data_IF_438920115844
#
_entry.id   IF_438920115844
#
_cell.length_a   1.000
_cell.length_b   1.000
_cell.length_c   1.000
_cell.angle_alpha   90.00
_cell.angle_beta   90.00
_cell.angle_gamma   90.00
#
_symmetry.space_group_name_H-M   'P 1'
#
loop_
_entity.id
_entity.type
_entity.pdbx_description
1 polymer ?
#
# COMPACT_ATOMS: atom_id res chain seq x y z
N UNK A 1 -41.58 -4.42 -60.64
CA UNK A 1 -41.37 -5.18 -61.93
C UNK A 1 -40.38 -6.62 -61.60
N UNK A 2 -41.47 -7.31 -61.91
CA UNK A 2 -41.12 -8.85 -62.41
C UNK A 2 -39.80 -9.27 -61.95
N UNK A 3 -39.65 -10.60 -61.01
CA UNK A 3 -40.06 -12.01 -60.90
C UNK A 3 -38.99 -12.84 -61.97
N UNK A 4 -38.14 -13.41 -61.28
CA UNK A 4 -38.65 -14.82 -61.78
C UNK A 4 -37.61 -15.67 -60.88
N UNK A 5 -38.33 -17.27 -60.90
CA UNK A 5 -37.97 -18.16 -59.93
C UNK A 5 -37.53 -18.93 -60.83
N UNK A 6 -36.34 -19.85 -60.13
CA UNK A 6 -35.26 -21.05 -61.02
C UNK A 6 -35.81 -21.93 -59.81
N UNK A 7 -36.44 -23.14 -59.80
CA UNK A 7 -36.46 -24.82 -59.26
C UNK A 7 -34.50 -25.50 -60.02
N UNK A 8 -34.52 -25.92 -58.97
CA UNK A 8 -33.25 -27.08 -58.98
C UNK A 8 -32.78 -28.13 -58.50
N UNK A 9 -33.38 -29.04 -58.87
CA UNK A 9 -33.46 -30.64 -58.67
C UNK A 9 -32.42 -31.17 -57.54
N UNK A 10 -32.95 -31.53 -56.77
CA UNK A 10 -31.79 -32.50 -55.98
C UNK A 10 -31.41 -33.56 -56.33
N UNK A 11 -30.06 -34.08 -56.51
CA UNK A 11 -29.21 -35.22 -56.90
C UNK A 11 -28.67 -35.77 -55.24
N UNK A 12 -29.47 -36.85 -54.60
CA UNK A 12 -28.86 -37.19 -53.65
C UNK A 12 -27.66 -38.68 -54.19
N UNK A 13 -26.64 -38.17 -53.63
CA UNK A 13 -25.39 -38.80 -53.81
C UNK A 13 -25.05 -39.89 -52.41
N UNK A 14 -25.09 -40.78 -52.36
CA UNK A 14 -24.70 -41.37 -51.08
C UNK A 14 -23.47 -41.51 -51.12
N UNK A 15 -22.76 -41.09 -49.92
CA UNK A 15 -21.33 -40.99 -49.41
C UNK A 15 -21.41 -42.44 -48.24
N UNK A 16 -20.82 -43.57 -48.44
CA UNK A 16 -20.42 -44.15 -47.17
C UNK A 16 -19.42 -43.96 -46.00
N UNK A 17 -19.68 -42.96 -45.64
CA UNK A 17 -18.40 -42.30 -44.62
C UNK A 17 -17.95 -43.30 -43.26
N UNK A 18 -16.76 -44.23 -43.81
CA UNK A 18 -16.20 -45.27 -43.19
C UNK A 18 -15.96 -44.48 -42.23
N UNK A 19 -16.29 -44.44 -40.70
CA UNK A 19 -16.19 -43.74 -39.40
C UNK A 19 -14.48 -44.53 -38.69
N UNK A 20 -13.67 -43.69 -39.06
CA UNK A 20 -12.71 -44.10 -38.44
C UNK A 20 -12.91 -43.24 -36.74
N UNK A 21 -12.54 -44.16 -35.94
CA UNK A 21 -12.67 -44.18 -34.28
C UNK A 21 -11.72 -43.22 -33.88
N UNK A 22 -11.69 -42.16 -33.05
CA UNK A 22 -11.16 -41.18 -32.34
C UNK A 22 -9.90 -42.04 -32.20
N UNK A 23 -8.74 -41.35 -31.95
CA UNK A 23 -7.53 -42.07 -31.78
C UNK A 23 -7.66 -41.61 -30.35
N UNK A 24 -7.60 -42.54 -29.56
CA UNK A 24 -7.58 -42.07 -28.01
C UNK A 24 -6.77 -40.97 -27.36
N UNK A 25 -6.81 -39.88 -27.41
CA UNK A 25 -6.23 -39.10 -26.29
C UNK A 25 -5.58 -39.83 -25.54
N UNK A 26 -4.09 -39.82 -25.91
CA UNK A 26 -3.33 -40.49 -24.22
C UNK A 26 -3.65 -39.78 -23.47
N UNK A 27 -3.46 -39.62 -21.59
CA UNK A 27 -3.40 -38.75 -21.21
C UNK A 27 -2.91 -38.18 -21.10
N UNK A 28 -2.98 -36.49 -21.63
CA UNK A 28 -2.26 -35.19 -21.67
C UNK A 28 -1.35 -35.30 -19.89
N UNK A 29 -0.33 -35.81 -19.67
CA UNK A 29 0.75 -35.96 -18.91
C UNK A 29 1.13 -34.59 -18.10
N UNK A 30 0.24 -34.70 -17.04
CA UNK A 30 0.19 -33.57 -16.19
C UNK A 30 1.92 -33.17 -15.78
N UNK A 31 2.20 -32.44 -16.17
CA UNK A 31 3.45 -32.07 -15.85
C UNK A 31 3.74 -31.52 -14.60
N UNK A 32 3.81 -33.15 -13.51
CA UNK A 32 4.37 -32.48 -12.04
C UNK A 32 4.61 -31.26 -12.03
N UNK A 33 4.45 -30.47 -10.91
CA UNK A 33 5.14 -29.51 -11.12
C UNK A 33 6.69 -29.69 -10.52
N UNK A 34 7.81 -29.36 -10.92
CA UNK A 34 9.01 -29.67 -10.82
C UNK A 34 9.63 -29.05 -9.02
N UNK A 35 10.14 -29.70 -8.46
CA UNK A 35 10.72 -29.16 -6.84
C UNK A 35 11.80 -29.13 -6.89
N UNK A 36 11.98 -28.34 -6.53
CA UNK A 36 13.67 -28.21 -5.97
C UNK A 36 14.35 -27.88 -4.74
N UNK A 37 14.99 -28.82 -4.01
CA UNK A 37 15.08 -28.65 -2.41
C UNK A 37 16.47 -27.86 -2.23
N UNK A 38 16.78 -26.53 -1.58
CA UNK A 38 17.51 -25.75 -1.12
C UNK A 38 17.81 -26.27 0.49
N UNK A 39 19.37 -26.71 0.78
CA UNK A 39 19.36 -26.26 2.09
C UNK A 39 21.03 -25.69 2.38
N UNK A 40 21.54 -25.41 3.50
CA UNK A 40 22.19 -24.71 4.32
C UNK A 40 23.20 -25.85 3.63
N UNK A 41 24.70 -25.38 3.31
CA UNK A 41 25.68 -26.80 3.12
C UNK A 41 25.33 -27.71 2.08
N UNK A 42 24.50 -27.28 1.23
CA UNK A 42 24.27 -28.12 -0.16
C UNK A 42 25.08 -27.79 -1.28
N UNK A 43 24.89 -28.63 -2.01
CA UNK A 43 25.85 -28.19 -3.56
C UNK A 43 25.07 -27.62 -4.94
N UNK A 44 24.99 -26.49 -5.45
CA UNK A 44 24.22 -26.30 -6.36
C UNK A 44 24.75 -27.31 -7.73
N UNK A 45 25.96 -28.41 -7.83
CA UNK A 45 25.92 -29.58 -9.07
C UNK A 45 24.68 -30.56 -8.51
N UNK A 46 24.06 -30.26 -7.24
CA UNK A 46 23.48 -31.42 -6.64
C UNK A 46 22.22 -31.67 -8.05
N UNK A 47 21.59 -32.68 -7.38
CA UNK A 47 20.24 -32.75 -8.93
C UNK A 47 18.65 -31.79 -7.69
N UNK A 48 19.15 -31.13 -6.47
CA UNK A 48 18.04 -30.17 -5.87
C UNK A 48 16.99 -31.17 -4.86
N UNK A 49 17.20 -32.34 -4.41
CA UNK A 49 16.29 -33.99 -3.89
C UNK A 49 16.46 -33.00 -2.25
N UNK A 50 15.86 -33.83 -1.78
CA UNK A 50 15.60 -34.17 0.02
C UNK A 50 16.91 -34.27 0.65
N UNK A 51 17.63 -35.05 -0.20
CA UNK A 51 19.00 -35.85 0.10
C UNK A 51 20.23 -35.42 -0.54
N UNK A 52 19.94 -34.86 -1.72
CA UNK A 52 20.92 -34.01 -2.38
C UNK A 52 20.65 -32.47 -3.06
N UNK A 53 20.44 -31.96 -1.96
CA UNK A 53 19.80 -30.54 -1.82
C UNK A 53 20.79 -29.51 -2.52
N UNK A 54 20.45 -28.28 -3.15
CA UNK A 54 20.93 -27.42 -3.34
C UNK A 54 21.31 -26.32 -2.82
N UNK A 55 22.62 -25.79 -2.90
CA UNK A 55 23.34 -24.73 -2.05
C UNK A 55 22.86 -23.47 -1.88
N UNK A 56 21.79 -22.67 -2.84
CA UNK A 56 21.70 -21.60 -3.67
C UNK A 56 20.38 -21.25 -3.93
N UNK A 57 19.48 -20.56 -3.64
CA UNK A 57 17.93 -20.39 -3.84
C UNK A 57 18.06 -19.83 -5.22
N UNK A 58 18.86 -19.26 -5.69
CA UNK A 58 19.37 -18.22 -6.93
C UNK A 58 19.22 -20.18 -8.34
N UNK A 59 20.39 -20.98 -7.87
CA UNK A 59 20.49 -21.78 -8.29
C UNK A 59 19.58 -22.80 -8.60
N UNK A 60 18.21 -22.96 -7.76
CA UNK A 60 17.57 -23.79 -7.97
C UNK A 60 16.39 -22.58 -8.54
N UNK A 61 16.43 -21.74 -8.64
CA UNK A 61 15.44 -20.56 -9.88
C UNK A 61 15.81 -20.94 -10.80
N UNK A 62 17.71 -20.68 -11.50
CA UNK A 62 17.72 -20.49 -12.70
C UNK A 62 17.05 -22.24 -13.41
N UNK A 63 17.35 -23.15 -12.43
CA UNK A 63 16.54 -24.41 -12.90
C UNK A 63 15.23 -24.88 -13.20
N UNK A 64 14.72 -23.53 -12.81
CA UNK A 64 13.13 -23.72 -12.92
C UNK A 64 12.18 -21.99 -13.54
N UNK A 65 12.61 -22.06 -14.85
CA UNK A 65 12.31 -20.27 -15.05
C UNK A 65 11.00 -20.54 -15.69
N UNK A 66 10.32 -22.20 -15.86
CA UNK A 66 8.83 -22.08 -16.29
C UNK A 66 8.21 -23.18 -15.53
N UNK A 67 8.62 -22.78 -14.17
CA UNK A 67 7.44 -23.64 -13.14
C UNK A 67 8.23 -24.09 -12.20
N UNK A 68 7.88 -24.37 -11.26
CA UNK A 68 7.70 -25.55 -10.46
C UNK A 68 7.86 -24.90 -8.83
N UNK A 69 8.88 -25.60 -7.85
CA UNK A 69 8.39 -25.12 -6.52
C UNK A 69 9.72 -25.44 -5.87
N UNK A 70 10.62 -24.04 -5.27
CA UNK A 70 11.59 -24.26 -4.16
C UNK A 70 11.37 -24.05 -3.04
N UNK A 71 12.02 -25.00 -2.79
CA UNK A 71 11.41 -25.54 -1.37
C UNK A 71 12.79 -25.20 -0.31
N UNK A 72 13.02 -24.11 0.57
CA UNK A 72 14.22 -23.99 1.28
C UNK A 72 13.96 -24.95 2.95
N UNK A 73 15.00 -25.60 2.94
CA UNK A 73 15.10 -26.55 4.49
C UNK A 73 15.25 -25.44 5.39
N UNK A 74 14.98 -25.49 6.91
CA UNK A 74 15.56 -24.75 7.97
C UNK A 74 16.75 -24.47 7.98
N UNK A 75 17.15 -23.17 8.15
CA UNK A 75 18.61 -22.33 8.34
C UNK A 75 18.50 -20.79 8.24
N UNK A 76 19.63 -20.05 8.41
CA UNK A 76 19.74 -19.14 7.33
C UNK A 76 20.53 -18.91 6.40
N UNK A 77 20.41 -18.21 5.53
CA UNK A 77 20.69 -18.29 4.27
C UNK A 77 21.10 -16.85 3.88
N UNK A 78 22.26 -16.50 3.59
CA UNK A 78 23.16 -15.11 3.76
C UNK A 78 23.04 -15.11 1.96
N UNK A 79 21.50 -14.79 0.95
CA UNK A 79 21.64 -14.70 -0.08
C UNK A 79 20.73 -14.12 -0.53
N UNK A 80 20.79 -13.40 -1.32
CA UNK A 80 19.46 -12.08 -2.21
C UNK A 80 19.60 -13.56 -3.10
N UNK A 81 18.40 -13.19 -4.00
CA UNK A 81 17.63 -14.28 -4.91
C UNK A 81 16.85 -12.88 -6.01
N UNK A 82 17.00 -13.02 -7.57
CA UNK A 82 16.36 -12.56 -8.24
C UNK A 82 15.58 -13.30 -9.53
N UNK A 83 14.26 -13.14 -9.50
CA UNK A 83 13.58 -14.28 -10.47
C UNK A 83 13.17 -12.45 -12.06
N UNK A 84 14.11 -13.28 -12.57
CA UNK A 84 14.37 -12.14 -13.66
C UNK A 84 12.91 -12.11 -14.77
N UNK A 85 12.30 -11.97 -16.24
CA UNK A 85 11.71 -11.83 -16.87
C UNK A 85 11.15 -13.00 -17.55
N UNK A 86 11.90 -14.02 -17.52
CA UNK A 86 11.86 -15.23 -17.82
C UNK A 86 11.02 -16.04 -16.75
N UNK A 87 11.15 -16.27 -15.36
CA UNK A 87 10.54 -16.76 -14.74
C UNK A 87 9.16 -16.62 -14.28
N UNK A 88 8.76 -17.77 -14.31
CA UNK A 88 7.39 -18.17 -14.54
C UNK A 88 6.57 -19.30 -13.77
N UNK A 89 5.23 -18.87 -13.01
CA UNK A 89 4.90 -20.19 -12.54
C UNK A 89 5.55 -20.99 -11.32
N UNK A 90 6.38 -20.10 -10.47
CA UNK A 90 7.21 -20.61 -9.42
C UNK A 90 6.80 -20.39 -8.49
N UNK A 91 6.74 -21.25 -6.88
CA UNK A 91 7.12 -20.96 -5.78
C UNK A 91 7.97 -20.92 -5.12
N UNK A 92 8.08 -19.95 -4.50
CA UNK A 92 9.29 -19.88 -3.17
C UNK A 92 8.84 -20.40 -1.91
N UNK A 93 9.26 -21.32 -0.98
CA UNK A 93 8.83 -21.69 0.54
C UNK A 93 9.73 -22.31 1.20
N UNK A 94 9.47 -22.46 2.26
CA UNK A 94 10.29 -23.33 2.96
C UNK A 94 9.80 -24.81 2.96
N UNK A 95 10.90 -25.73 2.81
CA UNK A 95 10.50 -27.16 3.21
C UNK A 95 9.49 -27.30 3.96
N UNK A 96 8.15 -28.13 3.58
CA UNK A 96 6.89 -28.18 4.81
C UNK A 96 6.58 -26.82 5.59
N UNK A 97 7.12 -27.13 7.06
CA UNK A 97 6.92 -25.71 7.56
C UNK A 97 8.00 -25.99 8.71
N UNK A 98 9.24 -25.61 7.91
CA UNK A 98 10.48 -25.47 8.62
C UNK A 98 10.69 -23.89 8.19
N UNK A 99 11.70 -23.61 9.50
CA UNK A 99 11.95 -22.11 9.27
C UNK A 99 13.45 -21.84 8.65
N UNK A 100 12.81 -20.95 7.37
CA UNK A 100 14.26 -20.79 6.17
C UNK A 100 13.86 -18.95 6.61
N UNK A 101 15.49 -18.51 6.76
CA UNK A 101 15.96 -17.58 7.04
C UNK A 101 16.46 -17.15 6.26
N UNK A 102 16.08 -15.83 4.72
CA UNK A 102 16.99 -14.99 4.21
C UNK A 102 17.62 -14.08 4.97
N UNK A 103 18.93 -13.91 5.18
CA UNK A 103 19.49 -13.21 6.27
C UNK A 103 20.56 -12.64 5.46
N UNK A 104 20.28 -11.19 5.66
CA UNK A 104 21.33 -9.90 4.84
C UNK A 104 22.31 -9.61 5.79
N UNK A 105 22.61 -10.16 7.11
CA UNK A 105 23.07 -9.22 8.17
C UNK A 105 24.74 -9.24 7.85
N UNK A 106 25.23 -10.47 6.95
CA UNK A 106 26.81 -10.04 6.39
C UNK A 106 26.80 -9.68 4.66
N UNK A 107 25.96 -9.43 4.01
CA UNK A 107 25.22 -8.87 3.04
C UNK A 107 25.56 -7.05 3.19
N UNK A 108 26.32 -6.60 2.03
CA UNK A 108 26.40 -5.16 1.67
C UNK A 108 25.17 -4.86 1.06
N UNK A 109 24.49 -4.02 1.07
CA UNK A 109 23.69 -3.45 0.49
C UNK A 109 24.48 -2.39 -0.46
N UNK A 110 24.23 -2.19 -2.04
CA UNK A 110 25.16 -1.91 -3.23
C UNK A 110 23.98 -0.41 -2.74
N UNK A 111 24.63 0.31 -4.10
CA UNK A 111 24.02 1.51 -4.31
C UNK A 111 22.53 1.49 -4.77
N UNK A 112 21.66 2.48 -4.87
CA UNK A 112 20.16 2.53 -5.29
C UNK A 112 19.54 1.13 -4.77
N UNK A 113 18.58 0.67 -5.26
CA UNK A 113 17.57 -0.16 -4.88
C UNK A 113 18.20 -1.50 -4.88
N UNK A 114 18.14 -2.35 -3.87
CA UNK A 114 18.48 -3.87 -4.12
C UNK A 114 17.76 -4.43 -2.74
N UNK A 115 17.65 -5.80 -2.95
CA UNK A 115 16.34 -6.72 -2.25
C UNK A 115 16.93 -7.93 -1.99
N UNK A 116 16.55 -8.29 -0.96
CA UNK A 116 16.60 -9.82 -0.79
C UNK A 116 16.13 -10.99 -1.71
N UNK A 117 15.09 -10.46 -1.84
CA UNK A 117 14.23 -11.30 -3.29
C UNK A 117 13.76 -9.73 -4.11
N UNK A 118 14.26 -10.28 -5.05
CA UNK A 118 13.91 -9.81 -6.17
C UNK A 118 12.87 -9.79 -7.29
N UNK A 119 11.51 -9.30 -7.92
CA UNK A 119 10.88 -10.12 -9.23
C UNK A 119 10.70 -9.30 -10.37
N UNK A 120 11.68 -9.45 -11.01
CA UNK A 120 11.82 -8.31 -12.33
C UNK A 120 11.16 -8.77 -13.15
N UNK A 121 9.60 -8.11 -13.43
CA UNK A 121 8.90 -8.84 -14.79
C UNK A 121 8.64 -10.11 -14.46
N UNK A 122 9.01 -10.95 -13.77
CA UNK A 122 8.51 -12.41 -13.63
C UNK A 122 6.56 -12.30 -13.40
N UNK A 123 6.15 -13.60 -13.80
CA UNK A 123 4.53 -13.66 -13.74
C UNK A 123 4.18 -14.78 -13.30
N UNK A 124 3.49 -15.00 -12.38
CA UNK A 124 2.29 -16.00 -12.07
C UNK A 124 3.58 -16.61 -10.76
N UNK A 125 4.04 -15.82 -9.92
CA UNK A 125 5.19 -15.86 -8.74
C UNK A 125 4.66 -15.84 -7.41
N UNK A 126 5.06 -16.74 -6.65
CA UNK A 126 4.61 -16.58 -5.23
C UNK A 126 5.93 -16.98 -4.57
N UNK A 127 6.42 -15.84 -3.59
CA UNK A 127 7.29 -15.78 -2.60
C UNK A 127 6.35 -16.11 -0.83
N UNK A 128 6.48 -17.32 -0.46
CA UNK A 128 5.50 -17.19 1.16
C UNK A 128 6.25 -17.63 2.12
N UNK A 129 6.09 -17.21 3.06
CA UNK A 129 6.22 -18.17 4.64
C UNK A 129 7.87 -18.12 4.88
N UNK A 130 8.38 -17.28 4.27
CA UNK A 130 9.93 -16.60 4.54
C UNK A 130 9.72 -16.11 5.41
N UNK A 131 11.33 -15.89 6.48
CA UNK A 131 11.57 -14.87 7.16
C UNK A 131 12.66 -14.22 6.49
N UNK A 132 12.57 -12.99 6.09
CA UNK A 132 14.07 -11.73 5.30
C UNK A 132 14.08 -10.91 6.41
N UNK A 133 15.23 -10.98 6.70
CA UNK A 133 15.47 -10.31 8.02
C UNK A 133 17.20 -9.27 7.38
N UNK A 134 17.76 -9.02 8.41
CA UNK A 134 19.31 -8.09 8.82
C UNK A 134 19.94 -7.30 7.50
N UNK A 135 18.98 -7.26 6.49
CA UNK A 135 19.52 -6.37 4.91
C UNK A 135 19.47 -5.05 5.63
N UNK A 136 21.26 -4.36 6.28
CA UNK A 136 20.85 -3.32 6.94
C UNK A 136 22.53 -2.46 5.83
N UNK A 137 21.98 -1.22 6.02
CA UNK A 137 23.38 0.00 5.65
C UNK A 137 23.50 1.54 6.09
N UNK A 138 24.38 1.94 6.42
CA UNK A 138 24.60 3.25 6.72
C UNK A 138 25.02 3.95 5.53
N UNK A 139 25.17 4.05 3.66
CA UNK A 139 25.34 4.19 3.07
C UNK A 139 24.18 5.30 2.73
N UNK A 140 24.23 6.91 2.48
CA UNK A 140 23.11 7.36 1.69
C UNK A 140 22.35 6.79 0.50
N UNK A 141 23.47 6.48 -0.36
CA UNK A 141 22.82 6.31 -1.93
C UNK A 141 22.17 4.60 -1.93
N UNK A 142 22.29 4.14 -0.75
CA UNK A 142 21.57 2.26 -0.94
C UNK A 142 20.40 2.44 -0.37
N UNK A 143 19.59 1.80 -0.85
CA UNK A 143 18.05 1.73 -0.83
C UNK A 143 17.60 0.21 -0.53
N UNK A 144 18.04 -0.51 0.82
CA UNK A 144 18.12 -2.35 1.68
C UNK A 144 16.38 -2.02 1.45
N UNK A 145 16.07 -3.13 0.16
CA UNK A 145 14.52 -3.89 0.31
C UNK A 145 14.89 -5.14 0.79
N UNK A 146 13.42 -5.40 1.54
CA UNK A 146 13.04 -7.03 1.96
C UNK A 146 12.78 -7.79 0.55
N UNK A 147 11.62 -7.65 0.27
CA UNK A 147 11.31 -7.88 -1.33
C UNK A 147 10.72 -6.95 -2.13
N UNK A 148 11.51 -6.70 -3.58
CA UNK A 148 11.00 -5.70 -4.46
C UNK A 148 10.23 -6.36 -5.72
N UNK A 149 9.27 -5.94 -6.02
CA UNK A 149 8.41 -6.18 -7.68
C UNK A 149 8.64 -4.98 -8.45
N UNK A 150 9.49 -5.10 -9.53
CA UNK A 150 9.40 -3.57 -10.74
C UNK A 150 9.25 -4.49 -12.39
N UNK A 151 9.31 -3.87 -13.34
CA UNK A 151 9.24 -4.26 -14.71
C UNK A 151 8.12 -4.30 -14.93
N UNK A 152 7.72 -5.44 -15.67
CA UNK A 152 6.34 -5.79 -16.10
C UNK A 152 5.50 -7.16 -15.37
N UNK A 153 5.68 -7.06 -14.23
CA UNK A 153 5.85 -7.95 -13.26
C UNK A 153 3.87 -8.27 -13.45
N UNK A 154 3.47 -9.68 -13.22
CA UNK A 154 2.44 -9.91 -13.42
C UNK A 154 1.56 -11.00 -12.34
N UNK A 155 0.83 -10.97 -11.63
CA UNK A 155 -0.29 -12.39 -11.24
C UNK A 155 0.95 -12.96 -9.84
N UNK A 156 1.71 -11.68 -9.28
CA UNK A 156 2.54 -11.67 -8.29
C UNK A 156 2.08 -11.96 -6.78
N UNK A 157 2.66 -13.04 -5.98
CA UNK A 157 2.23 -13.24 -4.80
C UNK A 157 3.01 -13.44 -3.77
N UNK A 158 2.95 -12.41 -2.74
CA UNK A 158 3.65 -11.90 -1.45
C UNK A 158 3.07 -12.28 -0.21
N UNK A 159 3.25 -13.76 0.29
CA UNK A 159 2.41 -13.65 1.58
C UNK A 159 3.05 -14.88 2.77
N UNK A 160 1.84 -14.65 3.89
CA UNK A 160 2.79 -15.04 4.87
C UNK A 160 4.30 -14.99 5.15
N UNK A 161 4.74 -14.17 4.63
CA UNK A 161 6.23 -13.87 5.28
C UNK A 161 6.18 -12.87 6.33
N UNK A 162 7.77 -12.98 7.29
CA UNK A 162 8.40 -11.94 8.35
C UNK A 162 9.27 -11.37 7.63
N UNK A 163 9.10 -10.29 7.22
CA UNK A 163 9.70 -9.11 6.69
C UNK A 163 10.66 -7.87 8.02
N UNK A 164 11.87 -8.04 8.34
CA UNK A 164 11.90 -7.41 9.82
C UNK A 164 13.25 -7.27 9.62
N UNK A 165 13.46 -6.13 10.88
CA UNK A 165 15.06 -5.71 11.52
C UNK A 165 16.08 -5.83 9.83
N UNK A 166 15.36 -4.51 9.07
CA UNK A 166 16.10 -4.35 7.78
C UNK A 166 16.10 -2.81 7.71
N UNK A 167 16.90 -2.08 7.05
CA UNK A 167 16.50 -0.58 6.74
C UNK A 167 17.94 0.01 6.54
N UNK A 168 18.18 1.58 6.49
CA UNK A 168 19.70 2.24 6.77
C UNK A 168 19.49 3.13 7.60
N UNK A 169 20.54 2.60 8.65
CA UNK A 169 21.17 2.93 9.58
C UNK A 169 21.78 4.56 9.93
N UNK A 170 21.87 4.89 8.59
CA UNK A 170 22.58 6.77 8.57
C UNK A 170 21.61 7.18 9.66
N UNK A 171 22.49 8.47 10.29
CA UNK A 171 21.93 8.63 11.58
C UNK A 171 21.55 10.49 10.72
N UNK A 172 22.20 10.99 9.48
CA UNK A 172 21.75 11.83 9.59
C UNK A 172 20.85 12.42 9.74
N UNK A 173 20.22 13.50 10.10
CA UNK A 173 19.09 14.47 10.64
C UNK A 173 19.00 15.45 9.34
N UNK A 174 17.15 15.06 9.15
CA UNK A 174 16.86 16.03 8.16
C UNK A 174 17.39 15.71 6.69
N UNK A 175 18.01 14.63 6.60
CA UNK A 175 18.27 13.67 5.23
C UNK A 175 17.32 12.96 4.64
N UNK A 176 16.36 13.30 3.43
CA UNK A 176 15.41 12.39 2.68
C UNK A 176 16.03 11.61 1.51
N UNK A 177 17.77 11.36 1.48
CA UNK A 177 18.33 10.75 1.23
C UNK A 177 18.47 9.65 1.63
N UNK A 178 17.56 9.03 2.82
CA UNK A 178 17.35 8.03 3.69
C UNK A 178 16.53 7.23 2.99
N UNK A 179 16.48 5.86 2.64
CA UNK A 179 15.39 5.11 2.12
C UNK A 179 15.76 3.62 2.14
N UNK A 180 14.61 3.28 2.49
CA UNK A 180 14.75 1.32 2.70
C UNK A 180 13.17 1.11 2.80
N UNK A 181 12.85 -0.38 2.76
CA UNK A 181 11.69 -0.51 2.28
C UNK A 181 11.73 -2.18 2.76
N UNK A 182 10.41 -2.78 3.48
CA UNK A 182 9.64 -4.16 3.86
C UNK A 182 9.23 -4.52 2.11
N UNK A 183 8.47 -4.41 1.72
CA UNK A 183 8.01 -4.78 0.57
C UNK A 183 7.46 -3.24 -0.30
N UNK A 184 8.39 -3.46 -1.81
CA UNK A 184 8.42 -2.70 -2.51
C UNK A 184 7.85 -2.58 -3.90
N UNK A 185 6.36 -2.07 -4.42
CA UNK A 185 6.56 -2.20 -5.59
C UNK A 185 6.61 -0.93 -6.84
N UNK A 186 7.39 -1.22 -7.79
CA UNK A 186 7.47 0.21 -8.47
C UNK A 186 7.33 -0.24 -10.20
N UNK A 187 6.07 -0.14 -10.34
CA UNK A 187 5.76 -0.20 -11.67
C UNK A 187 6.20 1.32 -12.71
N UNK A 188 8.07 0.65 -12.86
CA UNK A 188 8.68 1.25 -14.08
C UNK A 188 8.57 0.97 -14.97
N UNK A 189 7.80 0.24 -15.63
CA UNK A 189 7.53 0.14 -16.81
C UNK A 189 6.43 1.20 -17.60
N UNK A 190 6.79 1.88 -19.04
CA UNK A 190 5.51 2.92 -18.99
C UNK A 190 4.32 1.61 -20.12
N UNK A 191 4.92 0.78 -20.24
CA UNK A 191 3.68 0.19 -21.64
C UNK A 191 3.02 -1.22 -20.76
N UNK A 192 4.07 -1.55 -19.82
CA UNK A 192 2.97 -2.46 -19.20
C UNK A 192 2.67 -2.37 -17.56
N UNK A 193 1.37 -1.99 -16.73
CA UNK A 193 1.84 -2.42 -15.50
C UNK A 193 2.22 -3.54 -15.04
N UNK A 194 2.05 -3.65 -13.98
CA UNK A 194 2.13 -4.71 -12.73
C UNK A 194 0.90 -4.75 -12.65
N UNK A 195 0.73 -6.17 -12.47
CA UNK A 195 -1.20 -6.73 -12.81
C UNK A 195 -1.15 -7.65 -11.92
N UNK A 196 -2.14 -7.89 -11.13
CA UNK A 196 -2.96 -9.22 -9.92
C UNK A 196 -1.79 -9.13 -9.10
N UNK A 197 -1.07 -8.12 -8.46
CA UNK A 197 -0.20 -8.16 -6.79
C UNK A 197 -1.36 -8.62 -6.15
N UNK A 198 -0.68 -9.48 -4.89
CA UNK A 198 -1.19 -9.34 -4.27
C UNK A 198 0.45 -9.87 -2.66
N UNK A 199 -0.32 -9.11 -1.88
CA UNK A 199 0.30 -8.54 -0.83
C UNK A 199 -0.47 -9.14 0.55
N UNK A 200 -0.23 -10.44 0.69
CA UNK A 200 -0.88 -11.08 1.91
C UNK A 200 -0.62 -11.90 3.19
N UNK A 201 -1.25 -11.25 4.46
CA UNK A 201 -1.07 -12.29 5.80
C UNK A 201 0.63 -12.19 6.27
N UNK A 202 1.35 -10.95 5.76
CA UNK A 202 2.55 -11.03 5.99
C UNK A 202 2.91 -10.01 7.17
N UNK A 203 3.66 -10.48 8.19
CA UNK A 203 4.39 -9.45 9.63
C UNK A 203 5.44 -8.84 8.55
N UNK A 204 5.30 -7.45 8.79
CA UNK A 204 6.83 -6.28 8.23
C UNK A 204 6.76 -5.46 9.65
N UNK A 205 7.69 -5.31 10.01
CA UNK A 205 8.01 -4.94 11.55
C UNK A 205 9.50 -4.61 11.85
N UNK A 206 10.15 -3.73 12.70
CA UNK A 206 11.15 -3.34 13.29
C UNK A 206 11.96 -2.50 12.17
N UNK A 207 11.68 -1.90 10.84
CA UNK A 207 12.37 -1.30 9.86
C UNK A 207 12.67 0.09 10.20
N UNK A 208 14.03 0.48 9.73
CA UNK A 208 14.67 1.32 9.44
C UNK A 208 14.89 2.37 8.22
N UNK A 209 13.33 3.17 7.98
CA UNK A 209 12.99 3.17 6.73
C UNK A 209 13.59 4.45 6.14
N UNK A 210 13.84 5.51 6.87
CA UNK A 210 14.16 7.12 6.43
C UNK A 210 13.22 7.63 5.43
N UNK A 211 13.16 8.42 4.65
CA UNK A 211 11.83 8.64 4.11
C UNK A 211 10.95 7.55 3.17
N UNK A 212 11.10 6.76 3.35
CA UNK A 212 10.80 5.30 2.45
C UNK A 212 9.78 4.85 3.65
N UNK A 213 8.70 3.89 3.24
CA UNK A 213 7.41 3.17 3.83
C UNK A 213 7.57 1.59 3.63
N UNK A 214 7.03 1.09 4.89
CA UNK A 214 7.05 -0.39 5.09
C UNK A 214 6.71 -1.33 3.65
N UNK A 215 5.55 -0.77 3.07
CA UNK A 215 4.59 -1.26 2.35
C UNK A 215 4.32 -0.33 1.29
N UNK A 216 4.95 -0.08 -0.22
CA UNK A 216 4.46 0.63 -0.84
C UNK A 216 4.42 -0.31 -2.14
N UNK A 217 3.72 0.40 -2.61
CA UNK A 217 2.74 0.71 -4.09
C UNK A 217 3.17 1.78 -5.13
N UNK A 218 3.84 1.71 -6.55
CA UNK A 218 4.16 3.02 -6.32
C UNK A 218 4.80 3.07 -8.06
N UNK A 219 3.72 3.99 -8.90
CA UNK A 219 3.93 3.96 -10.55
C UNK A 219 2.98 3.42 -10.93
N UNK A 220 3.61 2.68 -12.00
CA UNK A 220 2.43 1.60 -12.87
C UNK A 220 1.92 0.77 -12.57
N UNK A 221 0.76 0.79 -11.44
CA UNK A 221 0.11 -0.52 -11.14
C UNK A 221 -0.64 -0.65 -11.13
N UNK A 222 -1.64 -1.27 -11.44
CA UNK A 222 -3.33 -1.54 -12.01
C UNK A 222 -3.74 -3.11 -11.04
N UNK A 223 -4.82 -2.73 -10.50
CA UNK A 223 -5.26 -4.20 -10.01
C UNK A 223 -4.61 -4.73 -9.28
N UNK A 224 -4.55 -4.16 -7.84
CA UNK A 224 -3.45 -4.77 -6.60
C UNK A 224 -4.26 -5.03 -5.23
N UNK A 225 -3.50 -5.50 -4.42
CA UNK A 225 -4.30 -6.09 -2.98
C UNK A 225 -3.61 -5.84 -2.25
N UNK A 226 -3.48 -5.74 -0.96
CA UNK A 226 -2.93 -5.58 -0.17
C UNK A 226 -3.70 -6.15 1.02
N UNK A 227 -3.71 -6.85 2.05
CA UNK A 227 -4.76 -7.50 2.58
C UNK A 227 -4.59 -8.20 3.96
N UNK A 228 -4.79 -8.65 5.13
CA UNK A 228 -4.59 -9.26 6.21
C UNK A 228 -2.67 -9.09 6.77
N UNK A 229 -2.23 -8.31 6.30
CA UNK A 229 -1.02 -7.94 6.88
C UNK A 229 -0.76 -7.44 8.32
N UNK A 230 0.36 -7.75 9.16
CA UNK A 230 0.49 -7.08 10.42
C UNK A 230 1.27 -6.32 10.49
N UNK A 231 1.41 -4.99 10.35
CA UNK A 231 2.31 -3.99 9.52
C UNK A 231 2.68 -3.24 11.21
N UNK A 232 3.83 -3.26 11.69
CA UNK A 232 3.83 -2.38 13.25
C UNK A 232 5.40 -2.22 13.48
N UNK A 233 5.37 -1.24 14.22
CA UNK A 233 6.74 -0.77 15.21
C UNK A 233 7.96 -0.26 13.93
N UNK A 234 7.29 -0.11 12.92
CA UNK A 234 8.31 0.79 11.99
C UNK A 234 8.15 2.30 12.14
N UNK A 235 9.69 3.16 11.65
CA UNK A 235 9.70 4.43 11.94
C UNK A 235 10.03 5.35 10.76
N UNK A 236 8.37 4.77 10.39
CA UNK A 236 7.66 5.52 8.74
C UNK A 236 6.36 4.82 8.30
N UNK A 237 6.06 5.33 7.33
CA UNK A 237 4.60 4.75 6.98
C UNK A 237 4.59 3.37 6.43
N UNK A 238 3.39 2.95 7.25
CA UNK A 238 3.01 1.63 7.06
C UNK A 238 2.52 1.12 5.32
N UNK A 239 1.75 1.48 5.27
CA UNK A 239 1.61 1.03 3.46
C UNK A 239 1.01 2.27 2.78
N UNK A 240 1.51 2.52 1.81
CA UNK A 240 1.41 3.79 0.94
C UNK A 240 1.29 3.44 -0.17
N UNK A 241 0.49 4.30 -1.30
CA UNK A 241 -0.03 3.86 -2.71
C UNK A 241 -0.06 5.22 -3.47
N UNK A 242 0.99 5.22 -4.19
CA UNK A 242 2.17 6.48 -4.60
C UNK A 242 1.65 6.64 -6.18
N UNK A 243 1.44 8.00 -6.47
CA UNK A 243 1.48 8.63 -8.08
C UNK A 243 2.50 10.00 -8.18
N UNK A 244 2.44 9.76 -9.50
CA UNK A 244 3.62 11.26 -9.89
C UNK A 244 4.90 11.33 -9.32
N UNK A 245 5.66 10.06 -8.79
CA UNK A 245 6.93 10.14 -8.32
C UNK A 245 7.33 9.82 -9.69
N UNK A 246 8.72 10.00 -10.09
CA UNK A 246 9.98 9.82 -10.63
C UNK A 246 10.00 8.13 -11.63
N UNK A 247 9.16 7.58 -11.03
CA UNK A 247 8.90 5.89 -11.41
C UNK A 247 8.78 5.66 -12.61
N UNK A 248 7.93 6.60 -13.58
CA UNK A 248 7.97 6.82 -14.63
C UNK A 248 8.74 7.99 -15.50
N UNK A 249 9.45 8.26 -16.88
CA UNK A 249 9.81 9.44 -16.87
C UNK A 249 8.75 10.04 -17.97
N UNK A 250 9.48 11.46 -17.78
CA UNK A 250 8.64 12.52 -18.86
C UNK A 250 8.54 11.86 -20.15
N UNK A 251 6.94 12.07 -20.85
CA UNK A 251 6.52 12.51 -20.36
C UNK A 251 4.95 12.15 -19.68
N UNK A 252 5.38 10.89 -19.20
CA UNK A 252 4.36 10.04 -18.36
C UNK A 252 4.60 10.09 -16.78
N UNK A 253 5.46 10.96 -16.42
CA UNK A 253 5.26 11.15 -14.86
C UNK A 253 3.57 11.89 -14.97
N UNK A 254 3.52 12.96 -15.07
CA UNK A 254 1.95 13.33 -14.63
C UNK A 254 0.94 12.80 -15.23
N UNK A 255 0.86 11.70 -15.68
CA UNK A 255 -0.56 10.81 -16.42
C UNK A 255 -0.93 9.60 -15.49
N UNK A 256 -2.39 9.49 -16.20
CA UNK A 256 -2.84 8.24 -14.53
C UNK A 256 -1.94 7.20 -14.94
N UNK A 257 -1.09 6.66 -15.56
CA UNK A 257 -0.15 5.31 -16.16
C UNK A 257 1.10 5.77 -14.89
N UNK A 258 1.01 6.79 -14.24
CA UNK A 258 1.73 6.48 -13.20
C UNK A 258 1.49 6.82 -11.97
N UNK A 259 0.41 6.38 -11.69
CA UNK A 259 -0.01 6.24 -10.53
C UNK A 259 -0.08 4.70 -10.08
N UNK A 260 -0.62 4.75 -8.58
CA UNK A 260 -1.11 3.30 -8.24
C UNK A 260 -2.41 3.54 -8.20
N UNK A 261 -3.23 2.42 -8.88
CA UNK A 261 -5.04 2.03 -9.59
C UNK A 261 -5.52 1.45 -9.10
N UNK A 262 -6.92 1.46 -8.91
CA UNK A 262 -7.52 0.44 -8.73
C UNK A 262 -7.70 -0.69 -7.97
N UNK A 263 -6.57 -0.22 -6.80
CA UNK A 263 -6.22 -1.07 -5.53
C UNK A 263 -7.37 -1.25 -4.54
N UNK A 264 -6.97 -2.35 -3.53
CA UNK A 264 -7.66 -2.71 -2.39
C UNK A 264 -6.66 -2.81 -1.43
N UNK A 265 -6.75 -2.02 -0.02
CA UNK A 265 -6.10 -1.87 1.17
C UNK A 265 -7.15 -2.50 2.58
N UNK A 266 -7.11 -3.71 2.60
CA UNK A 266 -8.56 -4.44 3.62
C UNK A 266 -7.97 -5.29 4.32
N UNK A 267 -8.91 -5.40 5.74
CA UNK A 267 -7.81 -6.59 6.88
C UNK A 267 -6.95 -6.50 7.04
N UNK A 268 -5.87 -5.37 7.64
CA UNK A 268 -4.74 -4.87 7.86
C UNK A 268 -4.81 -4.75 8.76
N UNK A 269 -3.81 -4.86 9.87
CA UNK A 269 -3.34 -4.22 10.99
C UNK A 269 -2.39 -3.25 10.76
N UNK A 270 -2.53 -2.31 10.74
CA UNK A 270 -1.31 -0.79 10.74
C UNK A 270 -1.13 -0.54 12.30
N UNK A 271 0.04 -0.28 13.08
CA UNK A 271 0.13 0.13 14.20
C UNK A 271 1.57 0.34 14.74
N UNK A 272 1.64 1.38 15.21
CA UNK A 272 3.38 2.22 15.72
C UNK A 272 3.86 2.71 14.73
N UNK A 273 3.47 2.71 13.79
CA UNK A 273 4.37 3.24 12.53
C UNK A 273 4.22 5.06 12.90
N UNK A 274 5.49 5.70 13.33
CA UNK A 274 5.75 6.70 14.11
C UNK A 274 7.23 7.45 13.32
N UNK A 275 7.32 8.74 13.10
CA UNK A 275 8.59 9.26 12.48
C UNK A 275 9.28 9.61 13.93
N UNK A 276 8.92 9.47 14.76
CA UNK A 276 9.86 10.26 16.04
C UNK A 276 10.68 8.55 16.23
N UNK A 277 12.31 9.25 16.10
CA UNK A 277 13.46 8.57 16.05
C UNK A 277 13.93 8.64 14.73
N UNK A 278 13.12 8.95 13.69
CA UNK A 278 13.52 8.95 12.34
C UNK A 278 14.50 10.00 11.83
N UNK A 279 15.74 9.91 11.62
CA UNK A 279 16.53 10.92 10.93
C UNK A 279 16.15 11.66 10.05
N UNK A 280 15.27 11.58 9.24
CA UNK A 280 14.95 12.02 8.05
C UNK A 280 13.82 13.43 8.76
N UNK A 281 13.17 12.61 9.28
CA UNK A 281 11.85 13.55 9.92
C UNK A 281 12.04 14.21 11.22
N UNK A 282 13.35 14.92 11.29
CA UNK A 282 13.79 15.58 12.49
C UNK A 282 14.46 16.97 11.64
N UNK A 283 13.53 17.93 12.00
CA UNK A 283 13.17 19.06 11.85
C UNK A 283 12.95 20.19 12.99
N UNK A 284 13.48 21.33 13.01
CA UNK A 284 13.81 22.80 13.77
C UNK A 284 13.74 22.17 15.44
N UNK A 285 14.52 21.11 15.77
CA UNK A 285 14.76 20.62 17.02
C UNK A 285 13.46 19.58 17.41
N UNK A 286 12.95 19.07 16.56
CA UNK A 286 11.86 18.81 17.13
C UNK A 286 11.54 16.98 15.87
N UNK A 287 10.43 15.97 16.20
CA UNK A 287 9.99 15.36 15.12
C UNK A 287 8.93 15.69 14.84
N UNK A 288 8.65 15.13 13.69
CA UNK A 288 7.24 15.93 12.42
C UNK A 288 5.85 15.62 13.31
N UNK A 289 6.23 14.35 13.76
CA UNK A 289 4.79 12.94 14.24
C UNK A 289 3.85 13.15 12.74
N UNK A 290 4.44 12.77 11.47
CA UNK A 290 4.13 12.71 10.07
C UNK A 290 3.90 11.40 9.55
N UNK A 291 3.93 10.50 10.49
CA UNK A 291 4.29 8.95 9.79
C UNK A 291 2.29 8.29 9.79
N UNK A 292 2.03 7.77 8.29
CA UNK A 292 0.68 7.80 8.10
C UNK A 292 0.78 6.37 8.30
N UNK A 293 -0.50 5.52 9.25
CA UNK A 293 -0.56 4.44 9.41
C UNK A 293 -0.98 3.74 7.59
N UNK A 294 -1.54 4.48 7.11
CA UNK A 294 -2.39 4.26 5.26
C UNK A 294 -2.38 5.40 4.75
N UNK A 295 -1.25 6.10 3.83
CA UNK A 295 -1.57 6.62 2.95
C UNK A 295 -1.97 6.27 1.62
N UNK A 296 -2.89 7.67 1.03
CA UNK A 296 -2.73 7.60 -0.38
C UNK A 296 -2.01 8.70 -1.24
N UNK A 297 -1.00 8.52 -1.70
CA UNK A 297 0.55 9.54 -2.25
C UNK A 297 -0.50 9.59 -3.79
N UNK A 298 -1.20 10.21 -4.07
CA UNK A 298 -1.51 10.78 -5.34
C UNK A 298 -1.90 9.46 -6.38
N UNK A 299 -2.52 7.89 -5.56
CA UNK A 299 -3.25 7.10 -6.07
C UNK A 299 -4.99 7.48 -6.44
N UNK A 300 -5.35 6.70 -7.52
CA UNK A 300 -6.80 6.68 -7.51
C UNK A 300 -7.37 5.55 -7.99
N UNK A 301 -9.15 5.65 -7.38
CA UNK A 301 -9.94 4.87 -7.63
C UNK A 301 -9.28 3.16 -6.40
N UNK A 302 -8.72 3.73 -5.06
CA UNK A 302 -8.46 3.43 -4.18
C UNK A 302 -9.58 2.62 -3.03
N UNK A 303 -9.47 1.44 -2.62
CA UNK A 303 -10.74 1.68 -1.21
C UNK A 303 -9.66 0.72 -0.14
N UNK A 304 -10.18 1.45 0.63
CA UNK A 304 -9.61 1.04 1.94
C UNK A 304 -10.48 1.10 2.91
N UNK A 305 -10.70 -0.06 3.15
CA UNK A 305 -11.51 -0.79 4.19
C UNK A 305 -11.36 -1.90 5.20
N UNK A 306 -12.37 -1.90 6.11
CA UNK A 306 -12.09 -3.00 7.43
C UNK A 306 -10.60 -3.16 8.13
N UNK A 307 -9.82 -2.18 8.02
CA UNK A 307 -8.79 -2.39 8.35
C UNK A 307 -8.61 -1.33 10.02
N UNK A 308 -8.13 -2.31 11.09
CA UNK A 308 -7.42 -1.29 11.94
C UNK A 308 -5.95 -0.60 11.85
N UNK A 309 -6.27 0.53 12.29
CA UNK A 309 -5.04 1.56 12.02
C UNK A 309 -5.02 2.15 13.22
N UNK A 310 -4.01 2.12 13.83
CA UNK A 310 -3.79 2.62 15.51
C UNK A 310 -2.74 2.62 16.05
N UNK A 311 -2.33 4.23 16.36
CA UNK A 311 -0.84 4.37 17.11
C UNK A 311 0.16 4.83 16.36
N UNK A 312 -0.37 5.42 14.80
CA UNK A 312 0.31 5.65 14.60
C UNK A 312 0.28 7.45 14.49
N UNK A 313 1.29 7.95 13.85
CA UNK A 313 1.24 9.32 14.05
C UNK A 313 -0.38 9.81 13.42
N UNK A 314 0.11 9.57 12.05
CA UNK A 314 -1.28 9.92 11.37
C UNK A 314 -2.41 8.68 11.12
N UNK A 315 -3.59 8.58 11.23
CA UNK A 315 -4.06 7.02 10.74
C UNK A 315 -4.11 6.90 9.52
N UNK A 316 -5.08 7.58 8.30
CA UNK A 316 -5.50 7.77 7.44
C UNK A 316 -5.36 9.06 6.35
N UNK A 317 -4.56 9.02 5.48
CA UNK A 317 -4.35 10.07 4.93
C UNK A 317 -4.29 10.11 3.06
N UNK A 318 -5.22 10.79 2.68
CA UNK A 318 -5.33 10.90 1.26
C UNK A 318 -5.15 12.71 0.69
N UNK A 319 -4.12 12.85 0.02
CA UNK A 319 -3.42 13.29 -0.38
C UNK A 319 -2.80 13.48 -1.66
N UNK A 320 -1.79 14.24 -2.28
CA UNK A 320 -1.05 14.00 -3.20
C UNK A 320 0.27 15.19 -2.52
N UNK A 321 1.50 14.74 -2.70
CA UNK A 321 2.28 15.34 -2.57
C UNK A 321 3.48 16.13 -3.20
N UNK A 322 2.81 15.52 -4.94
CA UNK A 322 3.44 16.05 -6.28
C UNK A 322 2.35 17.34 -6.36
N UNK A 323 2.52 18.48 -6.38
CA UNK A 323 1.66 19.98 -6.61
C UNK A 323 1.10 19.67 -8.15
N UNK A 324 1.51 18.68 -9.16
CA UNK A 324 0.53 18.37 -10.49
C UNK A 324 -0.08 17.34 -9.73
N UNK A 325 -0.18 16.68 -9.33
CA UNK A 325 -0.61 15.70 -8.89
C UNK A 325 -2.63 15.75 -8.30
N UNK A 326 -3.04 14.52 -7.90
CA UNK A 326 -3.77 14.09 -7.15
C UNK A 326 -4.31 12.67 -6.67
N UNK A 327 -5.04 12.91 -5.54
CA UNK A 327 -5.65 11.75 -5.11
C UNK A 327 -7.10 11.70 -5.02
N UNK A 328 -7.63 11.08 -5.85
CA UNK A 328 -8.90 10.91 -6.59
C UNK A 328 -10.14 9.55 -6.01
N UNK A 329 -11.12 9.36 -6.30
CA UNK A 329 -11.68 8.58 -6.07
C UNK A 329 -11.21 7.47 -5.66
N UNK A 330 -10.65 7.82 -4.11
CA UNK A 330 -10.27 6.79 -2.63
C UNK A 330 -11.79 6.58 -2.17
N UNK A 331 -12.04 5.44 -1.73
CA UNK A 331 -13.50 5.05 -0.44
C UNK A 331 -12.33 4.44 0.93
N UNK A 332 -12.84 5.47 1.57
CA UNK A 332 -12.21 4.88 3.00
C UNK A 332 -13.21 4.56 3.53
N UNK A 333 -13.73 2.97 3.90
CA UNK A 333 -14.81 2.92 4.51
C UNK A 333 -14.38 1.71 5.94
N UNK A 334 -14.92 1.61 7.00
CA UNK A 334 -15.27 0.66 7.60
C UNK A 334 -14.13 0.17 8.55
N UNK A 335 -13.29 1.40 8.56
CA UNK A 335 -12.28 1.07 9.54
C UNK A 335 -11.81 1.72 11.03
N UNK A 336 -11.18 1.12 11.60
CA UNK A 336 -11.35 1.24 13.05
C UNK A 336 -9.56 2.20 12.91
N UNK A 337 -9.91 3.41 13.12
CA UNK A 337 -8.67 4.70 13.18
C UNK A 337 -9.01 5.14 14.47
N UNK A 338 -7.39 4.80 15.68
CA UNK A 338 -7.90 5.26 16.82
C UNK A 338 -6.19 5.26 17.41
N UNK A 339 -6.43 5.92 18.54
CA UNK A 339 -5.23 6.36 19.00
C UNK A 339 -3.62 6.92 18.24
N UNK A 340 -4.25 7.84 16.83
CA UNK A 340 -3.03 8.88 16.42
C UNK A 340 -2.19 9.30 17.31
N UNK A 341 -0.79 9.68 17.25
CA UNK A 341 -0.51 10.98 17.73
C UNK A 341 -0.84 12.26 16.82
N UNK A 342 -0.97 12.63 15.95
CA UNK A 342 -1.38 13.58 14.88
C UNK A 342 -3.17 13.55 14.54
N UNK A 343 -3.69 13.23 14.03
CA UNK A 343 -5.19 13.22 13.46
C UNK A 343 -5.57 11.74 12.69
N UNK A 344 -6.63 11.36 12.96
CA UNK A 344 -6.92 10.13 12.70
C UNK A 344 -7.24 10.00 11.08
N UNK A 345 -7.50 10.79 10.36
CA UNK A 345 -7.91 11.40 9.05
C UNK A 345 -7.05 12.82 8.24
N UNK A 346 -6.26 12.52 7.59
CA UNK A 346 -6.47 14.01 6.75
C UNK A 346 -6.62 13.62 5.37
N UNK A 347 -7.01 14.68 4.91
CA UNK A 347 -7.33 15.16 3.33
C UNK A 347 -6.84 16.49 2.82
N UNK A 348 -6.51 16.33 1.96
CA UNK A 348 -5.75 17.82 1.00
C UNK A 348 -4.10 17.53 0.95
N UNK A 349 -4.14 18.73 0.43
CA UNK A 349 -2.69 19.88 0.45
C UNK A 349 -2.36 20.16 1.73
N UNK A 350 -1.14 19.61 2.15
CA UNK A 350 -0.81 19.91 3.63
C UNK A 350 0.09 21.51 3.56
N UNK A 351 0.67 21.69 2.20
CA UNK A 351 1.15 23.07 1.85
C UNK A 351 0.02 23.59 0.83
N UNK A 352 0.15 24.96 0.60
CA UNK A 352 -0.49 26.02 0.08
C UNK A 352 0.65 26.71 -1.06
N UNK A 353 1.82 26.86 -1.13
CA UNK A 353 3.41 27.79 -2.09
C UNK A 353 3.14 28.70 -1.03
N UNK A 354 2.65 29.02 0.31
CA UNK A 354 2.86 29.79 1.34
C UNK A 354 3.83 29.73 2.40
N UNK A 355 4.42 31.12 2.92
CA UNK A 355 5.88 30.79 4.02
C UNK A 355 5.77 29.83 5.04
N UNK A 356 4.57 29.92 5.48
CA UNK A 356 4.70 28.44 6.26
C UNK A 356 5.27 27.56 5.55
N UNK A 357 5.39 27.07 4.83
CA UNK A 357 5.73 25.66 3.81
C UNK A 357 7.11 26.07 3.01
N UNK A 358 8.00 27.16 3.16
CA UNK A 358 8.90 27.48 2.27
C UNK A 358 8.62 27.59 1.21
N UNK A 359 7.55 27.71 0.40
CA UNK A 359 6.55 27.97 -1.08
C UNK A 359 6.61 26.78 -1.30
N UNK A 360 6.83 25.70 -0.70
CA UNK A 360 6.30 24.20 -1.27
C UNK A 360 4.98 23.87 -1.58
N UNK A 361 4.38 23.48 -2.25
CA UNK A 361 3.44 23.43 -3.03
C UNK A 361 2.72 21.76 -3.52
N UNK A 362 1.43 21.24 -3.08
CA UNK A 362 1.32 19.95 -2.76
C UNK A 362 0.00 19.79 -3.78
N UNK A 363 -0.03 18.53 -4.34
CA UNK A 363 -1.77 18.52 -5.00
C UNK A 363 -2.79 18.56 -4.22
N UNK A 364 -3.21 17.90 -4.88
CA UNK A 364 -5.05 17.92 -4.94
C UNK A 364 -5.47 16.51 -4.35
N UNK A 365 -6.69 16.45 -3.61
CA UNK A 365 -7.45 15.35 -3.29
C UNK A 365 -9.07 15.80 -3.46
N UNK A 366 -9.63 14.91 -4.15
CA UNK A 366 -10.42 15.14 -4.62
C UNK A 366 -11.75 13.78 -4.75
N UNK A 367 -13.19 14.22 -4.99
CA UNK A 367 -14.01 13.22 -5.61
C UNK A 367 -13.90 11.71 -4.28
N UNK A 368 -13.67 12.22 -3.13
CA UNK A 368 -13.38 10.81 -2.41
C UNK A 368 -14.12 10.72 -1.67
N UNK A 369 -14.38 9.22 -0.68
CA UNK A 369 -15.70 9.43 0.25
C UNK A 369 -14.76 8.41 1.77
N UNK A 370 -15.57 8.91 2.68
CA UNK A 370 -15.05 8.66 4.04
C UNK A 370 -15.92 7.77 4.46
N UNK A 371 -16.67 6.85 4.40
CA UNK A 371 -17.60 6.12 4.77
C UNK A 371 -17.88 4.69 6.44
N UNK A 372 -18.84 5.10 6.99
CA UNK A 372 -19.05 4.25 8.05
C UNK A 372 -17.54 4.02 9.09
N UNK A 373 -16.32 4.62 9.27
CA UNK A 373 -15.52 4.41 9.88
C UNK A 373 -15.93 4.92 11.28
N UNK A 374 -14.78 4.08 12.12
CA UNK A 374 -14.71 4.59 13.45
C UNK A 374 -13.40 5.44 14.09
N UNK A 375 -13.41 6.50 14.24
CA UNK A 375 -12.35 7.37 14.84
C UNK A 375 -12.56 7.57 16.27
N UNK A 376 -11.32 6.95 17.25
CA UNK A 376 -11.45 7.30 18.38
C UNK A 376 -10.05 7.68 18.97
N UNK A 377 -9.95 8.68 20.01
CA UNK A 377 -9.04 9.19 20.55
C UNK A 377 -7.67 9.34 20.10
N UNK A 378 -7.51 9.88 18.78
CA UNK A 378 -6.71 10.49 17.71
C UNK A 378 -6.52 11.71 18.23
N UNK A 379 -5.30 12.25 17.91
CA UNK A 379 -4.63 13.58 18.13
C UNK A 379 -4.39 13.35 19.89
N UNK A 380 -3.24 12.59 20.09
CA UNK A 380 -2.56 12.15 21.39
C UNK A 380 -1.51 13.21 22.03
N UNK A 381 -0.87 13.50 21.21
CA UNK A 381 -0.03 15.04 21.32
C UNK A 381 -0.95 15.99 22.36
N UNK A 382 -2.21 16.30 21.88
CA UNK A 382 -3.22 17.08 23.09
C UNK A 382 -2.78 18.41 22.01
N UNK A 383 -2.42 18.64 21.18
CA UNK A 383 -2.08 20.08 20.63
C UNK A 383 -2.94 20.59 20.18
N UNK A 384 -4.32 20.47 20.18
CA UNK A 384 -5.42 20.94 19.37
C UNK A 384 -5.64 20.32 18.23
N UNK A 385 -5.25 19.51 17.11
CA UNK A 385 -5.48 18.89 16.46
C UNK A 385 -6.73 18.21 16.67
N UNK A 386 -7.67 18.43 15.23
CA UNK A 386 -8.57 17.45 15.63
C UNK A 386 -8.99 15.82 14.97
N UNK A 387 -9.84 15.23 15.19
CA UNK A 387 -9.93 13.91 14.65
C UNK A 387 -10.16 13.69 13.23
N UNK A 388 -10.61 14.54 12.68
CA UNK A 388 -10.68 14.37 11.31
C UNK A 388 -10.11 16.50 10.32
N UNK A 389 -8.81 16.20 9.57
CA UNK A 389 -8.17 17.36 8.95
C UNK A 389 -8.16 17.35 7.87
N UNK A 390 -9.06 18.56 7.49
CA UNK A 390 -9.42 18.90 5.87
C UNK A 390 -8.12 19.98 5.76
N UNK A 391 -7.30 19.49 5.03
CA UNK A 391 -6.13 20.67 4.56
C UNK A 391 -6.63 21.37 2.80
N UNK A 392 -5.91 22.11 2.05
CA UNK A 392 -5.45 22.77 1.22
C UNK A 392 -6.29 21.50 -0.17
N UNK A 393 -6.89 22.13 -1.13
CA UNK A 393 -7.25 21.96 -2.44
C UNK A 393 -8.16 20.30 -2.13
N UNK A 394 -9.13 20.22 -1.37
CA UNK A 394 -9.58 18.88 -0.81
C UNK A 394 -11.26 19.31 -1.55
N UNK A 395 -11.86 18.88 -2.32
CA UNK A 395 -12.84 19.48 -2.89
C UNK A 395 -13.79 18.13 -3.24
N UNK A 396 -15.20 18.08 -3.23
CA UNK A 396 -16.41 17.35 -3.55
C UNK A 396 -15.38 15.71 -2.95
N UNK A 397 -15.73 15.94 -1.77
CA UNK A 397 -15.40 15.06 -0.65
C UNK A 397 -16.55 14.72 0.57
N UNK A 398 -16.96 13.37 0.47
CA UNK A 398 -18.24 13.44 1.45
C UNK A 398 -17.76 12.64 2.30
N UNK A 399 -18.39 12.80 3.29
CA UNK A 399 -17.89 12.36 5.09
C UNK A 399 -19.31 11.91 5.98
N UNK A 400 -19.43 10.81 5.63
CA UNK A 400 -21.03 10.31 6.21
C UNK A 400 -21.27 8.49 6.80
N UNK A 401 -22.40 8.62 7.59
CA UNK A 401 -21.90 7.39 8.37
C UNK A 401 -20.77 7.49 9.23
N UNK A 402 -20.28 7.87 9.51
CA UNK A 402 -19.03 8.01 10.25
C UNK A 402 -19.37 8.00 12.08
N UNK A 403 -18.73 7.71 12.29
CA UNK A 403 -18.42 7.65 14.28
C UNK A 403 -17.49 8.30 14.58
N UNK A 404 -17.06 9.57 14.76
CA UNK A 404 -16.25 10.06 15.74
C UNK A 404 -16.23 10.72 17.06
N UNK A 405 -14.86 9.99 18.12
CA UNK A 405 -15.41 10.48 19.52
C UNK A 405 -13.40 11.23 19.76
N UNK A 406 -14.05 12.56 19.83
CA UNK A 406 -12.56 13.13 20.21
C UNK A 406 -12.97 13.09 21.61
N UNK A 407 -11.54 13.02 22.12
CA UNK A 407 -11.22 12.74 23.42
C UNK A 407 -10.17 14.00 24.24
N UNK A 408 -9.58 14.63 23.07
CA UNK A 408 -8.28 16.07 23.37
C UNK A 408 -9.05 16.66 23.93
N UNK A 409 -8.49 17.82 25.04
CA UNK A 409 -9.03 18.74 25.54
C UNK A 409 -9.57 20.11 24.37
N UNK A 410 -9.06 20.27 23.17
CA UNK A 410 -9.62 21.13 22.50
C UNK A 410 -10.94 20.72 22.05
N UNK A 411 -11.64 19.43 22.08
CA UNK A 411 -12.66 18.86 21.69
C UNK A 411 -12.90 19.22 20.35
N UNK A 412 -12.02 18.94 19.49
CA UNK A 412 -11.87 19.18 18.11
C UNK A 412 -12.09 17.98 17.86
N UNK A 413 -13.23 17.96 16.72
CA UNK A 413 -14.26 16.80 15.97
C UNK A 413 -13.33 16.63 14.57
N UNK A 414 -13.77 18.09 13.90
CA UNK A 414 -13.10 18.25 12.46
C UNK A 414 -12.00 19.31 12.52
N UNK A 415 -11.36 19.59 11.59
CA UNK A 415 -10.91 20.62 11.86
C UNK A 415 -10.61 21.01 10.04
N UNK A 416 -10.48 22.25 9.97
CA UNK A 416 -9.85 22.53 8.64
C UNK A 416 -8.27 23.32 8.69
N UNK A 417 -7.65 23.51 8.05
CA UNK A 417 -6.53 24.47 8.02
C UNK A 417 -6.75 25.72 7.25
N UNK A 418 -6.17 26.99 8.34
CA UNK A 418 -6.61 28.48 7.71
C UNK A 418 -6.11 28.57 6.56
N UNK A 419 -7.14 29.35 5.64
CA UNK A 419 -6.61 29.67 4.26
C UNK A 419 -6.84 28.66 3.17
N UNK A 420 -7.29 27.40 3.93
CA UNK A 420 -8.07 26.58 2.41
C UNK A 420 -9.17 27.41 2.14
N UNK A 421 -9.82 28.13 2.58
CA UNK A 421 -10.84 29.33 1.92
C UNK A 421 -10.48 29.97 0.90
N UNK A 422 -9.40 30.60 0.52
CA UNK A 422 -8.61 31.76 -0.29
C UNK A 422 -7.55 30.61 -1.51
N UNK A 423 -7.68 29.43 -1.60
CA UNK A 423 -6.73 28.39 -2.15
C UNK A 423 -7.66 28.36 -3.74
N UNK A 424 -8.93 28.54 -3.70
CA UNK A 424 -9.41 28.75 -5.28
C UNK A 424 -10.00 27.09 -5.69
N UNK A 425 -9.78 26.33 -4.50
CA UNK A 425 -10.29 24.96 -4.76
C UNK A 425 -11.13 24.48 -3.85
N UNK A 426 -10.75 24.00 -2.49
CA UNK A 426 -11.34 23.60 -1.72
C UNK A 426 -12.52 24.26 -1.75
N UNK A 427 -13.87 23.15 -0.98
CA UNK A 427 -15.16 22.60 -0.89
C UNK A 427 -15.33 22.07 0.79
N UNK A 428 -16.33 22.54 0.90
CA UNK A 428 -16.68 22.22 2.69
C UNK A 428 -16.75 20.98 2.74
N UNK A 429 -16.23 19.65 3.82
CA UNK A 429 -16.91 18.68 3.37
C UNK A 429 -18.24 18.25 3.06
N UNK A 430 -18.88 17.67 2.63
CA UNK A 430 -20.12 16.97 2.20
C UNK A 430 -20.80 16.32 3.12
N UNK A 431 -20.73 16.66 4.42
CA UNK A 431 -20.55 15.98 5.97
C UNK A 431 -22.38 15.41 5.72
N UNK A 432 -22.64 13.99 6.81
CA UNK A 432 -24.16 13.86 7.05
C UNK A 432 -24.43 12.10 7.15
N UNK A 433 -24.73 12.06 8.32
CA UNK A 433 -25.03 10.74 9.28
C UNK A 433 -24.24 10.32 9.93
N UNK A 434 -23.67 11.15 9.89
CA UNK A 434 -22.42 10.60 11.15
C UNK A 434 -22.94 10.96 12.42
N UNK A 435 -22.45 10.41 13.47
CA UNK A 435 -22.05 10.09 14.80
C UNK A 435 -20.78 10.94 15.99
N UNK A 436 -20.77 12.18 16.19
CA UNK A 436 -19.67 12.79 16.89
C UNK A 436 -20.14 12.00 18.80
N UNK A 437 -19.08 12.52 19.04
CA UNK A 437 -18.63 12.51 20.54
C UNK A 437 -17.92 12.75 21.08
N UNK A 438 -17.62 13.72 22.04
CA UNK A 438 -16.87 14.09 22.63
C UNK A 438 -16.39 13.75 24.14
N UNK A 439 -14.94 13.27 24.68
CA UNK A 439 -15.01 13.04 26.37
C UNK A 439 -16.14 14.22 27.43
N UNK A 440 -16.92 13.36 28.06
CA UNK A 440 -17.69 14.33 28.85
C UNK A 440 -19.38 14.64 28.08
N UNK A 441 -19.11 14.49 26.92
CA UNK A 441 -20.69 14.78 25.97
C UNK A 441 -20.91 16.48 25.56
N UNK A 442 -19.84 17.15 25.64
CA UNK A 442 -19.74 18.46 24.98
C UNK A 442 -19.99 19.28 24.13
N UNK A 443 -21.26 18.73 23.47
CA UNK A 443 -21.82 19.35 22.51
C UNK A 443 -21.85 20.53 22.12
N UNK A 444 -21.99 21.48 22.71
CA UNK A 444 -21.78 22.97 22.90
C UNK A 444 -20.49 23.47 22.84
N UNK A 445 -19.19 22.64 23.41
CA UNK A 445 -18.08 23.23 23.52
C UNK A 445 -16.84 22.31 22.48
N UNK A 446 -17.72 21.54 21.37
CA UNK A 446 -17.05 20.41 20.24
C UNK A 446 -17.17 21.45 19.27
N UNK A 447 -15.48 21.49 18.88
CA UNK A 447 -15.20 22.41 17.50
C UNK A 447 -15.37 21.66 16.46
N UNK A 448 -15.66 22.15 15.20
CA UNK A 448 -16.22 21.77 13.36
C UNK A 448 -15.77 22.77 12.50
N UNK A 449 -14.55 22.32 12.01
CA UNK A 449 -14.05 22.90 10.78
C UNK A 449 -15.10 23.03 9.60
N UNK A 450 -14.79 24.58 9.02
CA UNK A 450 -15.38 24.74 7.63
C UNK A 450 -14.68 25.36 6.74
N UNK A 451 -14.23 24.91 5.51
CA UNK A 451 -13.60 26.05 4.83
C UNK A 451 -13.09 27.29 5.54
N UNK A 452 -11.82 26.79 6.17
CA UNK A 452 -10.76 27.90 7.30
C UNK A 452 -11.80 28.28 8.30
N UNK A 453 -12.96 28.36 8.20
CA UNK A 453 -13.68 28.90 9.75
C UNK A 453 -14.18 27.86 10.56
N UNK A 454 -14.46 28.21 12.01
CA UNK A 454 -14.02 26.75 13.13
C UNK A 454 -15.24 27.24 13.71
N UNK A 455 -16.46 26.76 14.31
CA UNK A 455 -17.77 26.44 14.74
C UNK A 455 -17.52 26.06 15.93
N UNK A 456 -17.86 26.61 17.01
CA UNK A 456 -17.90 26.26 18.31
C UNK A 456 -19.21 25.81 18.91
N UNK A 457 -19.65 24.52 18.94
CA UNK A 457 -20.93 23.67 19.18
C UNK A 457 -21.19 23.04 17.89
N UNK A 458 -21.61 22.00 18.13
CA UNK A 458 -22.71 21.06 17.20
C UNK A 458 -23.50 21.70 16.35
N UNK A 459 -24.77 22.45 17.34
CA UNK A 459 -25.90 23.03 16.44
C UNK A 459 -25.42 24.24 15.83
N UNK A 460 -24.54 25.19 16.23
CA UNK A 460 -24.02 26.40 15.52
C UNK A 460 -23.35 25.86 14.30
N UNK A 461 -22.46 24.86 14.28
CA UNK A 461 -22.35 24.43 12.58
C UNK A 461 -23.23 23.38 11.84
N UNK A 462 -23.84 23.18 12.22
CA UNK A 462 -25.06 22.80 11.69
C UNK A 462 -26.07 23.91 10.66
N UNK A 463 -26.16 24.98 11.82
CA UNK A 463 -27.05 26.33 11.77
C UNK A 463 -26.46 27.23 10.11
N UNK A 464 -25.04 27.15 10.40
CA UNK A 464 -24.30 28.09 9.33
C UNK A 464 -24.26 27.35 8.84
N UNK A 465 -23.81 26.17 8.53
CA UNK A 465 -23.41 25.49 7.53
C UNK A 465 -24.10 24.68 6.32
N UNK A 466 -25.11 23.92 7.14
CA UNK A 466 -26.22 23.76 6.21
C UNK A 466 -26.03 21.52 6.37
N UNK A 467 -24.36 21.47 7.13
CA UNK A 467 -23.79 20.04 7.23
C UNK A 467 -24.75 19.42 7.83
N UNK A 468 -24.44 18.31 8.24
CA UNK A 468 -25.20 17.00 9.51
C UNK A 468 -26.23 17.09 9.70
N UNK A 469 -27.29 17.22 8.48
CA UNK A 469 -28.69 17.33 9.09
C UNK A 469 -28.91 16.32 9.85
N UNK A 470 -29.11 15.06 8.93
CA UNK A 470 -29.05 14.15 9.87
C UNK A 470 -28.46 13.17 10.75
N UNK A 471 -27.35 13.70 11.04
CA UNK A 471 -26.04 13.29 11.99
C UNK A 471 -26.49 13.74 13.73
N UNK A 472 -25.83 12.97 14.49
CA UNK A 472 -26.31 13.12 15.61
C UNK A 472 -24.97 13.48 16.81
N UNK A 473 -25.03 13.71 17.37
CA UNK A 473 -24.26 14.20 18.92
C UNK A 473 -24.25 12.97 20.21
N UNK A 474 -23.98 11.86 20.03
CA UNK A 474 -24.35 11.39 20.95
C UNK A 474 -23.34 9.85 21.20
N UNK A 475 -23.49 9.32 22.36
CA UNK A 475 -21.83 8.91 22.64
C UNK A 475 -22.45 6.83 22.04
N UNK A 476 -21.38 6.43 21.70
CA UNK A 476 -21.29 5.18 20.99
C UNK A 476 -20.18 4.45 21.78
N UNK A 477 -20.47 2.76 21.22
CA UNK A 477 -19.11 1.99 21.77
C UNK A 477 -18.34 1.80 20.73
N UNK A 478 -16.76 2.13 20.91
CA UNK A 478 -15.80 1.71 20.45
C UNK A 478 -15.54 0.08 20.19
N UNK A 479 -15.73 -0.16 18.76
CA UNK A 479 -14.93 -1.70 18.90
C UNK A 479 -13.70 -1.79 19.19
N UNK A 480 -13.93 -3.35 20.16
CA UNK A 480 -12.66 -3.71 20.86
C UNK A 480 -12.15 -4.66 19.73
#
# INVERSE_FOLDING_TARGET
>A
MATAFGASVLLTLGVTVVGAAPADAGPRGGHQARTLVVAVGGDDRAVGTVRHPLATVQAAVDRLPRGGSVELRGGRYAQRVTLGPGVHDLTIRPYRHEHAVLDGSSLTPPDGRSAMVTLDGSHRVRVQGLDVTGYRTTALDAMPIGIYVHGAARDVTIRDNHVHHLGNDNGTLGSFDLNAHGIAVYGDSVDHPITGLRIEGNEVDHLVLGASESVVVNGNVDGWRISRNDIHDNNNIGIDAIGYEPTLPEPYRYTDRNRARNGVIDHNTVRNTISKGNPSYYEDGGWCNCADGIYVDGGTKIRIERNTVTGNDIGVEVAAENARGSADHVLVRRNLITRSAYVGIATGGYCNGGGACGGEQTGRAHDNRFDRNTLYANNRLDDGSPEVLVQFYAYRTSFTRNRVWATNDARAVVGTVEGAEDDGLSTPLEADRNTYWTTGGHRREATFGSLGTTYTGFDAYREATGQDRHSRFARFRVPR
#
